data_IF_483984869330
#
_entry.id   IF_483984869330
#
_cell.length_a   1.000
_cell.length_b   1.000
_cell.length_c   1.000
_cell.angle_alpha   90.00
_cell.angle_beta   90.00
_cell.angle_gamma   90.00
#
_symmetry.space_group_name_H-M   'P 1'
#
loop_
_entity.id
_entity.type
_entity.pdbx_description
1 polymer ?
#
# COMPACT_ATOMS: atom_id res chain seq x y z
N UNK A 1 -4.42 47.54 14.98
CA UNK A 1 -4.76 47.91 13.25
C UNK A 1 -5.22 46.58 12.79
N UNK A 2 -6.48 47.20 11.74
CA UNK A 2 -7.11 45.95 11.19
C UNK A 2 -6.85 45.21 10.23
N UNK A 3 -6.41 43.86 10.30
CA UNK A 3 -6.04 42.92 9.30
C UNK A 3 -6.23 43.48 7.95
N UNK A 4 -7.46 43.90 7.36
CA UNK A 4 -8.03 44.23 6.27
C UNK A 4 -7.59 45.73 6.00
N UNK A 5 -7.42 46.57 6.50
CA UNK A 5 -6.73 47.88 6.79
C UNK A 5 -5.17 47.81 6.03
N UNK A 6 -4.97 46.82 6.60
CA UNK A 6 -3.29 46.62 6.23
C UNK A 6 -2.78 45.63 4.79
N UNK A 7 -3.85 45.14 4.37
CA UNK A 7 -4.30 44.28 3.00
C UNK A 7 -4.31 45.06 2.48
N UNK A 8 -5.09 46.32 2.51
CA UNK A 8 -5.58 46.84 1.43
C UNK A 8 -4.33 47.93 0.79
N UNK A 9 -3.75 48.51 2.10
CA UNK A 9 -2.76 49.54 1.68
C UNK A 9 -1.87 48.70 0.82
N UNK A 10 -1.57 47.66 1.18
CA UNK A 10 -0.56 46.52 0.36
C UNK A 10 -0.71 46.49 -1.29
N UNK A 11 -2.40 46.08 -1.22
CA UNK A 11 -2.68 46.24 -2.71
C UNK A 11 -2.83 47.28 -3.41
N UNK A 12 -3.54 48.57 -2.62
CA UNK A 12 -3.30 49.80 -3.16
C UNK A 12 -1.61 50.23 -4.01
N UNK A 13 -0.24 50.04 -2.96
CA UNK A 13 0.76 50.54 -3.37
C UNK A 13 1.27 49.66 -4.49
N UNK A 14 0.65 48.28 -4.50
CA UNK A 14 0.99 46.95 -5.59
C UNK A 14 0.70 47.32 -7.32
N UNK A 15 -0.15 48.24 -7.10
CA UNK A 15 -1.15 48.21 -8.65
C UNK A 15 -0.77 49.91 -8.77
N UNK A 16 0.21 50.76 -8.07
CA UNK A 16 0.43 52.10 -8.93
C UNK A 16 1.89 52.18 -9.19
N UNK A 17 2.61 51.01 -8.00
CA UNK A 17 4.05 50.86 -8.53
C UNK A 17 4.25 49.84 -10.16
N UNK A 18 4.50 50.63 -11.17
CA UNK A 18 4.66 49.86 -12.42
C UNK A 18 6.19 49.27 -12.26
N UNK A 19 6.26 48.49 -11.13
CA UNK A 19 7.60 47.57 -10.99
C UNK A 19 7.76 46.35 -10.92
N UNK A 20 8.04 45.82 -11.71
CA UNK A 20 8.46 44.39 -12.44
C UNK A 20 8.74 43.58 -10.93
N UNK A 21 8.71 44.03 -10.04
CA UNK A 21 9.29 43.24 -8.37
C UNK A 21 7.72 43.02 -7.99
N UNK A 22 6.49 43.99 -8.34
CA UNK A 22 5.74 43.58 -7.18
C UNK A 22 4.61 42.72 -7.93
N UNK A 23 4.77 42.24 -9.15
CA UNK A 23 3.95 40.94 -9.89
C UNK A 23 4.82 40.13 -9.43
N UNK A 24 5.43 39.73 -9.20
CA UNK A 24 5.72 38.81 -8.27
C UNK A 24 5.53 38.28 -7.02
N UNK A 25 5.16 39.47 -6.73
CA UNK A 25 4.87 39.62 -5.14
C UNK A 25 3.17 38.67 -4.82
N UNK A 26 2.43 39.65 -5.50
CA UNK A 26 0.98 38.97 -6.25
C UNK A 26 1.05 37.63 -6.51
N UNK A 27 2.09 37.42 -7.66
CA UNK A 27 2.35 35.54 -7.82
C UNK A 27 2.53 34.94 -6.96
N UNK A 28 3.32 34.92 -5.59
CA UNK A 28 3.91 34.55 -4.71
C UNK A 28 2.72 34.40 -3.74
N UNK A 29 1.72 34.89 -3.75
CA UNK A 29 0.80 34.96 -2.99
C UNK A 29 -0.20 34.68 -3.28
N UNK A 30 -0.53 34.60 -4.95
CA UNK A 30 -1.55 33.65 -5.31
C UNK A 30 -1.11 31.95 -5.84
N UNK A 31 0.35 32.00 -5.56
CA UNK A 31 0.83 30.30 -5.59
C UNK A 31 0.80 29.97 -4.18
N UNK A 32 0.64 30.87 -3.22
CA UNK A 32 0.53 30.40 -1.82
C UNK A 32 -0.53 29.62 -1.58
N UNK A 33 -1.92 30.49 -1.84
CA UNK A 33 -2.97 30.31 -1.90
C UNK A 33 -3.22 29.14 -2.47
N UNK A 34 -2.74 28.63 -3.27
CA UNK A 34 -2.84 27.53 -4.11
C UNK A 34 -2.29 26.45 -3.68
N UNK A 35 -1.45 26.39 -3.08
CA UNK A 35 -0.36 25.67 -2.65
C UNK A 35 -0.78 25.43 -1.06
N UNK A 36 -1.40 26.35 -0.82
CA UNK A 36 -2.27 25.98 1.23
C UNK A 36 -3.45 25.34 0.40
N UNK A 37 -4.26 25.49 -0.43
CA UNK A 37 -5.68 24.75 -1.09
C UNK A 37 -5.12 23.62 -1.34
N UNK A 38 -4.24 23.14 -1.66
CA UNK A 38 -3.09 21.41 -2.20
C UNK A 38 -3.04 20.76 -0.98
N UNK A 39 -2.37 21.62 0.12
CA UNK A 39 -2.14 21.25 1.38
C UNK A 39 -3.03 21.16 2.28
N UNK A 40 -4.23 22.00 2.63
CA UNK A 40 -5.30 21.98 2.84
C UNK A 40 -6.09 20.53 2.57
N UNK A 41 -6.05 20.20 1.33
CA UNK A 41 -6.97 19.55 0.30
C UNK A 41 -6.44 18.03 0.88
N UNK A 42 -5.24 18.02 0.72
CA UNK A 42 -4.32 16.61 1.14
C UNK A 42 -4.18 16.52 2.90
N UNK A 43 -4.01 17.31 3.24
CA UNK A 43 -4.60 17.39 4.69
C UNK A 43 -6.03 16.75 5.44
N UNK A 44 -6.96 17.49 4.67
CA UNK A 44 -8.29 17.15 4.30
C UNK A 44 -8.49 15.78 3.82
N UNK A 45 -7.58 15.19 3.21
CA UNK A 45 -7.64 13.56 2.54
C UNK A 45 -7.15 13.40 3.53
N UNK A 46 -6.58 13.88 4.43
CA UNK A 46 -5.29 12.86 5.68
C UNK A 46 -6.34 13.19 7.12
N UNK A 47 -7.34 13.73 7.19
CA UNK A 47 -8.11 14.62 8.31
C UNK A 47 -9.61 13.92 8.18
N UNK A 48 -9.93 13.30 7.45
CA UNK A 48 -10.84 12.28 7.04
C UNK A 48 -10.56 11.26 7.98
N UNK A 49 -11.32 10.96 9.11
CA UNK A 49 -10.65 9.71 9.68
C UNK A 49 -10.91 8.48 9.30
N UNK A 50 -9.67 8.20 8.08
CA UNK A 50 -9.62 6.55 8.64
C UNK A 50 -9.77 6.19 10.09
N UNK A 51 -10.57 6.06 10.64
CA UNK A 51 -10.92 5.83 11.73
C UNK A 51 -10.18 4.27 11.54
N UNK A 52 -9.08 3.96 11.76
CA UNK A 52 -8.74 2.87 11.99
C UNK A 52 -9.35 2.53 13.16
N UNK A 53 -10.86 2.28 13.12
CA UNK A 53 -11.42 1.18 14.59
C UNK A 53 -10.33 -0.01 14.35
N UNK A 54 -10.01 -0.23 15.83
CA UNK A 54 -9.14 -1.00 15.74
C UNK A 54 -10.16 -2.00 15.71
N UNK A 55 -10.01 -3.35 14.69
CA UNK A 55 -10.48 -4.38 14.21
C UNK A 55 -11.03 -4.63 15.98
N UNK A 56 -12.08 -4.69 16.03
CA UNK A 56 -12.68 -5.85 16.97
C UNK A 56 -14.04 -6.08 16.77
N UNK A 57 -13.93 -7.05 15.60
CA UNK A 57 -14.89 -7.71 14.81
C UNK A 57 -14.71 -9.36 15.32
N UNK A 58 -15.85 -9.92 15.58
CA UNK A 58 -15.35 -11.31 15.59
C UNK A 58 -16.31 -12.00 14.47
N UNK A 59 -15.90 -13.27 13.78
CA UNK A 59 -16.70 -13.71 12.56
C UNK A 59 -17.07 -15.14 13.08
N UNK A 60 -18.51 -15.76 12.28
CA UNK A 60 -18.98 -17.38 12.43
C UNK A 60 -18.08 -17.22 10.91
N UNK A 61 -18.14 -19.04 11.41
CA UNK A 61 -17.99 -19.61 9.94
C UNK A 61 -19.12 -21.10 10.05
N UNK A 62 -19.52 -21.39 9.16
CA UNK A 62 -20.83 -22.15 9.07
C UNK A 62 -21.02 -22.97 7.45
N UNK A 63 -21.17 -24.77 7.75
CA UNK A 63 -21.21 -24.99 6.61
C UNK A 63 -22.22 -25.73 6.05
N UNK A 64 -22.38 -26.09 4.82
CA UNK A 64 -23.97 -27.00 3.92
C UNK A 64 -24.38 -27.79 4.58
N UNK A 65 -23.11 -28.49 5.07
CA UNK A 65 -23.36 -29.74 5.64
C UNK A 65 -22.23 -30.40 6.61
N UNK A 66 -21.98 -30.66 7.74
CA UNK A 66 -21.13 -31.10 8.77
C UNK A 66 -20.64 -32.98 8.64
N UNK A 67 -21.01 -32.87 7.77
CA UNK A 67 -20.68 -34.74 7.50
C UNK A 67 -20.13 -35.17 5.28
N UNK A 68 -19.65 -35.75 5.47
CA UNK A 68 -19.67 -36.15 3.83
C UNK A 68 -18.82 -37.28 4.02
N UNK A 69 -19.12 -37.68 2.58
CA UNK A 69 -18.46 -39.37 2.16
C UNK A 69 -17.46 -39.28 1.06
N UNK A 70 -16.35 -39.50 1.05
CA UNK A 70 -15.86 -39.21 -0.14
C UNK A 70 -14.61 -41.04 0.27
N UNK A 71 -14.54 -41.20 -1.45
CA UNK A 71 -14.02 -42.41 -1.82
C UNK A 71 -12.54 -42.03 -1.84
N UNK A 72 -11.66 -42.78 -1.41
CA UNK A 72 -10.03 -43.11 -1.49
C UNK A 72 -9.68 -42.59 -3.06
N UNK A 73 -8.60 -41.35 -3.12
CA UNK A 73 -8.72 -40.77 -4.40
C UNK A 73 -9.54 -39.74 -4.89
N UNK A 74 -10.63 -39.63 -4.48
CA UNK A 74 -11.84 -38.54 -4.60
C UNK A 74 -11.62 -37.39 -4.29
N UNK A 75 -13.08 -36.57 -4.41
CA UNK A 75 -13.31 -35.46 -3.59
C UNK A 75 -14.17 -35.26 -3.58
N UNK A 76 -14.91 -33.91 -2.76
CA UNK A 76 -16.34 -33.45 -3.12
C UNK A 76 -15.85 -31.95 -2.09
N UNK A 77 -17.14 -31.36 -2.43
CA UNK A 77 -17.53 -29.97 -2.29
C UNK A 77 -18.46 -29.39 -0.90
N UNK A 78 -18.00 -28.88 -0.30
CA UNK A 78 -19.14 -27.90 1.00
C UNK A 78 -18.98 -26.67 0.76
N UNK A 79 -20.22 -26.45 0.73
CA UNK A 79 -20.43 -24.60 1.13
C UNK A 79 -20.08 -24.50 2.59
N UNK A 80 -19.33 -22.99 2.35
CA UNK A 80 -19.20 -22.48 3.72
C UNK A 80 -19.81 -21.13 3.39
N UNK A 81 -20.31 -20.59 4.59
CA UNK A 81 -20.74 -19.23 4.68
C UNK A 81 -20.10 -18.72 6.59
N UNK A 82 -19.22 -17.34 6.56
CA UNK A 82 -18.92 -16.81 7.04
C UNK A 82 -19.67 -15.56 7.53
N UNK A 83 -20.07 -15.13 8.29
CA UNK A 83 -20.94 -14.11 8.85
C UNK A 83 -20.09 -12.87 10.29
N UNK A 84 -20.19 -12.00 10.26
CA UNK A 84 -19.86 -11.10 11.09
C UNK A 84 -20.91 -11.49 12.56
N UNK A 85 -20.03 -11.82 13.42
CA UNK A 85 -21.05 -12.21 14.98
C UNK A 85 -21.04 -10.50 15.56
N UNK A 86 -19.95 -10.24 15.70
CA UNK A 86 -19.63 -8.53 16.33
C UNK A 86 -18.85 -7.93 15.81
N UNK A 87 -18.69 -6.34 16.42
CA UNK A 87 -18.16 -5.43 15.65
C UNK A 87 -18.00 -4.90 14.28
N UNK A 88 -16.96 -4.73 13.58
CA UNK A 88 -16.98 -4.10 12.50
C UNK A 88 -15.73 -5.24 11.86
N UNK A 89 -15.92 -5.52 10.23
CA UNK A 89 -15.29 -6.61 9.23
C UNK A 89 -14.12 -5.58 8.84
N UNK A 90 -13.15 -6.92 9.38
CA UNK A 90 -11.94 -6.91 8.62
C UNK A 90 -11.05 -7.70 8.12
N UNK A 91 -11.08 -7.94 6.94
CA UNK A 91 -9.80 -8.53 6.47
C UNK A 91 -9.79 -10.39 7.13
N UNK A 92 -10.94 -10.37 6.65
CA UNK A 92 -11.01 -12.55 7.14
C UNK A 92 -10.17 -13.02 5.57
N UNK A 93 -9.58 -14.20 6.62
CA UNK A 93 -8.85 -15.22 5.82
C UNK A 93 -9.33 -16.95 6.35
N UNK A 94 -9.64 -17.95 5.64
CA UNK A 94 -9.92 -19.20 5.92
C UNK A 94 -8.90 -20.54 5.70
N UNK A 95 -8.72 -20.76 6.72
CA UNK A 95 -7.85 -21.94 6.72
C UNK A 95 -8.60 -23.70 7.26
N UNK A 96 -7.70 -24.41 6.80
CA UNK A 96 -8.32 -25.55 7.02
C UNK A 96 -6.88 -26.16 7.93
N UNK A 97 -7.39 -27.17 9.38
CA UNK A 97 -6.41 -28.48 9.50
C UNK A 97 -7.41 -29.51 9.27
N UNK A 98 -6.27 -30.22 8.42
CA UNK A 98 -6.91 -32.04 8.00
C UNK A 98 -5.67 -32.64 7.84
N UNK A 99 -6.27 -34.16 8.51
CA UNK A 99 -5.33 -34.86 8.66
C UNK A 99 -4.32 -35.35 7.47
N UNK A 100 -3.62 -36.09 8.05
CA UNK A 100 -2.26 -36.37 6.43
C UNK A 100 -2.76 -36.52 5.46
N UNK A 101 -2.65 -36.44 4.03
CA UNK A 101 -3.49 -37.39 3.04
C UNK A 101 -4.42 -36.42 2.37
N UNK A 102 -5.28 -35.47 3.74
CA UNK A 102 -6.78 -35.48 2.83
C UNK A 102 -6.45 -33.54 3.22
N UNK A 103 -6.63 -33.29 1.92
CA UNK A 103 -6.44 -31.85 1.70
C UNK A 103 -7.77 -30.76 1.52
N UNK A 104 -7.76 -29.63 1.60
CA UNK A 104 -8.61 -28.32 1.48
C UNK A 104 -8.31 -27.50 0.64
N UNK A 105 -9.01 -27.08 -0.45
CA UNK A 105 -8.68 -25.63 -1.12
C UNK A 105 -10.41 -25.05 -1.32
N UNK A 106 -10.18 -23.71 -1.02
CA UNK A 106 -11.01 -22.70 -0.94
C UNK A 106 -11.37 -21.90 -2.04
N UNK A 107 -12.69 -22.03 -2.91
CA UNK A 107 -12.83 -20.69 -4.05
C UNK A 107 -13.01 -19.14 -3.57
N UNK A 108 -12.79 -18.65 -2.20
CA UNK A 108 -13.27 -17.11 -1.99
C UNK A 108 -12.31 -17.82 -0.58
N UNK A 109 -10.83 -17.68 -0.33
CA UNK A 109 -10.03 -17.72 0.69
C UNK A 109 -9.84 -16.91 1.69
N UNK A 110 -10.34 -15.59 0.78
CA UNK A 110 -10.27 -14.21 1.63
C UNK A 110 -11.74 -13.40 1.92
N UNK A 111 -11.66 -12.40 2.92
CA UNK A 111 -12.91 -11.47 2.50
C UNK A 111 -13.54 -10.86 3.80
N UNK A 112 -14.59 -10.23 2.95
CA UNK A 112 -15.07 -9.03 4.61
C UNK A 112 -16.31 -9.55 5.04
N UNK A 113 -16.57 -9.98 6.44
CA UNK A 113 -18.02 -10.95 6.50
C UNK A 113 -19.30 -9.85 5.65
N UNK A 114 -20.10 -10.39 5.39
CA UNK A 114 -20.25 -11.49 5.03
C UNK A 114 -20.28 -12.16 4.02
N UNK A 115 -19.72 -13.73 3.48
CA UNK A 115 -19.34 -13.76 2.21
C UNK A 115 -19.28 -15.28 2.45
N UNK A 116 -19.22 -15.71 1.01
CA UNK A 116 -19.36 -17.18 0.93
C UNK A 116 -18.67 -17.89 -0.06
N UNK A 117 -18.16 -19.28 0.09
CA UNK A 117 -18.10 -20.02 -1.16
C UNK A 117 -17.88 -21.61 -0.84
N UNK A 118 -16.65 -22.32 -2.09
CA UNK A 118 -16.96 -23.25 -2.20
C UNK A 118 -16.20 -23.76 -1.30
N UNK A 119 -15.21 -24.88 -0.25
CA UNK A 119 -14.74 -25.90 -0.27
C UNK A 119 -14.39 -27.29 -0.43
N UNK A 120 -13.38 -27.30 -1.21
CA UNK A 120 -13.04 -28.68 -1.97
C UNK A 120 -12.03 -29.72 -0.91
N UNK A 121 -12.63 -30.83 -0.52
CA UNK A 121 -11.91 -31.89 0.40
C UNK A 121 -11.47 -32.66 -0.90
N UNK A 122 -10.18 -32.85 -0.97
CA UNK A 122 -9.62 -33.98 -1.78
C UNK A 122 -9.00 -35.07 -0.57
N UNK A 123 -9.19 -36.54 -1.02
CA UNK A 123 -8.54 -37.39 -0.18
C UNK A 123 -7.58 -38.51 -1.08
N UNK A 124 -6.15 -38.26 -0.65
CA UNK A 124 -5.38 -39.69 -1.36
C UNK A 124 -5.51 -40.58 -1.21
N UNK A 125 -5.13 -41.53 -2.22
CA UNK A 125 -5.22 -43.15 -2.19
C UNK A 125 -4.88 -43.82 -1.59
N UNK A 126 -4.00 -43.36 -0.70
CA UNK A 126 -3.44 -43.99 0.70
C UNK A 126 -3.93 -43.62 1.68
N UNK A 127 -4.77 -42.79 1.87
CA UNK A 127 -5.67 -42.77 3.04
C UNK A 127 -6.47 -43.88 3.32
N UNK A 128 -6.18 -44.88 4.75
CA UNK A 128 -7.25 -45.42 5.08
C UNK A 128 -8.71 -45.41 5.05
N UNK A 129 -9.46 -46.22 4.85
CA UNK A 129 -10.78 -46.02 5.15
C UNK A 129 -11.42 -45.84 6.67
N UNK A 130 -12.39 -44.64 7.10
CA UNK A 130 -12.32 -44.44 8.00
C UNK A 130 -13.02 -43.02 8.21
N UNK A 131 -13.60 -42.27 9.44
CA UNK A 131 -14.06 -40.84 9.95
C UNK A 131 -12.91 -40.15 10.28
N UNK A 132 -12.30 -39.11 9.80
CA UNK A 132 -11.66 -37.75 9.65
C UNK A 132 -12.49 -36.58 9.85
N UNK A 133 -11.21 -35.73 10.94
CA UNK A 133 -12.13 -34.61 11.39
C UNK A 133 -11.32 -33.17 10.44
N UNK A 134 -11.54 -32.14 9.66
CA UNK A 134 -11.38 -30.95 9.45
C UNK A 134 -11.49 -30.29 10.24
N UNK A 135 -10.86 -28.95 10.18
CA UNK A 135 -11.54 -27.98 11.33
C UNK A 135 -11.22 -26.86 10.33
N UNK A 136 -12.31 -25.99 10.03
CA UNK A 136 -12.37 -24.88 8.72
C UNK A 136 -12.17 -23.76 10.34
N UNK A 137 -11.64 -22.58 9.87
CA UNK A 137 -11.55 -21.51 11.05
C UNK A 137 -11.26 -20.63 10.00
N UNK A 138 -12.13 -19.37 10.68
CA UNK A 138 -12.07 -17.65 10.27
C UNK A 138 -10.82 -17.19 11.14
N UNK A 139 -9.77 -16.65 10.56
CA UNK A 139 -8.40 -16.03 10.77
C UNK A 139 -8.36 -15.01 10.33
N UNK A 140 -7.22 -14.00 10.61
CA UNK A 140 -7.68 -12.71 10.46
C UNK A 140 -7.77 -11.56 11.88
N UNK A 141 -8.05 -10.44 11.15
CA UNK A 141 -8.54 -9.82 12.48
C UNK A 141 -9.91 -9.21 13.04
N UNK A 142 -10.41 -10.41 12.34
CA UNK A 142 -11.62 -10.65 12.83
C UNK A 142 -12.11 -12.25 13.31
N UNK A 143 -11.13 -12.69 14.32
CA UNK A 143 -11.03 -14.75 14.42
C UNK A 143 -12.64 -15.04 14.33
N UNK A 144 -12.87 -16.33 14.03
CA UNK A 144 -14.28 -16.95 14.83
C UNK A 144 -13.46 -17.43 16.04
N UNK A 145 -15.02 -17.39 17.20
CA UNK A 145 -14.58 -18.02 18.37
C UNK A 145 -14.54 -19.29 18.57
N UNK A 146 -14.99 -20.01 17.27
CA UNK A 146 -14.70 -21.61 17.23
C UNK A 146 -14.75 -22.02 15.54
N UNK A 147 -13.91 -22.99 15.08
CA UNK A 147 -13.75 -23.43 14.25
C UNK A 147 -14.91 -24.29 13.59
N UNK A 148 -15.63 -23.97 12.38
CA UNK A 148 -16.41 -25.11 12.32
C UNK A 148 -15.66 -26.53 11.60
N UNK A 149 -16.75 -27.88 12.04
CA UNK A 149 -15.95 -29.43 12.62
C UNK A 149 -16.95 -30.03 11.17
N UNK A 150 -15.88 -30.38 10.34
CA UNK A 150 -16.47 -31.40 9.38
C UNK A 150 -16.04 -32.49 9.26
N UNK A 151 -17.03 -33.94 9.31
CA UNK A 151 -16.94 -35.17 9.39
C UNK A 151 -16.60 -36.00 7.71
N UNK A 152 -15.47 -35.95 7.30
CA UNK A 152 -15.37 -37.03 6.70
C UNK A 152 -14.66 -38.22 6.24
N UNK A 153 -15.93 -39.37 6.29
CA UNK A 153 -15.69 -40.60 5.83
C UNK A 153 -15.57 -41.07 4.53
N UNK A 154 -14.12 -42.02 4.85
CA UNK A 154 -13.14 -42.29 3.70
C UNK A 154 -13.81 -43.66 3.01
N UNK A 155 -14.39 -44.00 1.87
CA UNK A 155 -15.41 -45.30 1.76
C UNK A 155 -13.59 -46.73 1.28
N UNK A 156 -14.50 -47.66 1.35
CA UNK A 156 -13.08 -48.81 0.53
C UNK A 156 -12.59 -48.36 -1.07
N UNK A 157 -13.93 -47.73 -1.59
CA UNK A 157 -13.93 -47.92 -2.99
C UNK A 157 -12.78 -46.80 -3.73
N UNK A 158 -11.77 -46.97 -4.09
CA UNK A 158 -11.14 -46.00 -4.55
C UNK A 158 -11.77 -45.92 -6.53
N UNK A 159 -11.85 -44.65 -6.43
CA UNK A 159 -12.02 -43.74 -7.54
C UNK A 159 -10.86 -43.68 -8.65
N UNK A 160 -11.16 -44.48 -9.94
CA UNK A 160 -9.68 -44.15 -10.87
C UNK A 160 -10.84 -42.88 -11.55
N UNK A 161 -10.66 -41.99 -11.64
CA UNK A 161 -10.79 -40.38 -11.69
C UNK A 161 -9.35 -40.24 -12.08
N UNK A 162 -9.41 -39.33 -13.71
CA UNK A 162 -8.14 -38.88 -13.82
C UNK A 162 -7.70 -37.47 -12.69
N UNK A 163 -6.09 -36.99 -12.73
CA UNK A 163 -6.05 -35.87 -12.02
C UNK A 163 -7.55 -34.86 -12.07
N UNK A 164 -7.80 -34.33 -10.75
CA UNK A 164 -8.78 -32.80 -10.81
C UNK A 164 -8.12 -32.05 -11.69
N UNK A 165 -8.64 -31.49 -12.59
CA UNK A 165 -8.29 -30.15 -13.58
C UNK A 165 -7.69 -29.64 -12.07
N UNK A 166 -6.33 -28.61 -12.33
CA UNK A 166 -5.72 -28.07 -11.34
C UNK A 166 -6.53 -27.18 -11.16
N UNK A 167 -6.69 -26.36 -9.51
CA UNK A 167 -7.74 -25.37 -9.39
C UNK A 167 -7.01 -23.99 -10.02
N UNK A 168 -7.98 -23.52 -10.77
CA UNK A 168 -8.16 -22.25 -11.65
C UNK A 168 -7.53 -21.03 -10.69
N UNK A 169 -6.30 -21.43 -10.54
CA UNK A 169 -5.53 -20.07 -9.48
C UNK A 169 -5.99 -18.58 -10.28
N UNK A 170 -6.63 -17.61 -9.94
CA UNK A 170 -7.48 -16.72 -9.99
C UNK A 170 -6.24 -15.53 -9.77
N UNK A 171 -5.65 -15.34 -10.64
CA UNK A 171 -4.16 -14.38 -10.59
C UNK A 171 -5.13 -12.84 -9.96
N UNK A 172 -4.97 -12.37 -8.80
CA UNK A 172 -5.33 -10.71 -8.88
C UNK A 172 -4.57 -10.01 -9.86
N UNK A 173 -4.93 -9.41 -10.68
CA UNK A 173 -3.99 -8.31 -12.03
C UNK A 173 -4.01 -6.95 -11.71
N UNK A 174 -4.85 -6.57 -10.18
CA UNK A 174 -5.08 -5.46 -9.81
C UNK A 174 -3.89 -4.83 -9.05
N UNK A 175 -3.29 -5.29 -8.48
CA UNK A 175 -1.92 -4.45 -8.23
C UNK A 175 -0.51 -4.18 -9.10
N UNK A 176 -0.89 -5.31 -10.20
CA UNK A 176 0.34 -4.74 -11.60
C UNK A 176 -0.32 -4.41 -11.99
N UNK A 177 -1.20 -3.96 -12.44
CA UNK A 177 -1.59 -2.94 -13.01
C UNK A 177 -1.82 -1.25 -12.58
N UNK A 178 -2.11 -1.32 -10.92
CA UNK A 178 -1.85 0.21 -10.79
C UNK A 178 -0.33 0.34 -9.91
N UNK A 179 0.38 -1.18 -9.87
CA UNK A 179 1.87 -0.45 -9.74
C UNK A 179 2.40 -0.50 -11.29
N UNK A 180 2.07 -0.72 -12.18
CA UNK A 180 2.38 -0.77 -13.40
C UNK A 180 1.91 1.08 -14.01
N UNK A 181 0.71 1.32 -13.78
CA UNK A 181 0.48 3.02 -13.98
C UNK A 181 1.45 3.59 -12.73
N UNK A 182 2.13 3.50 -11.58
CA UNK A 182 2.28 4.27 -10.77
C UNK A 182 4.18 4.15 -11.39
N UNK A 183 4.48 2.98 -11.60
CA UNK A 183 6.10 3.24 -12.46
C UNK A 183 5.99 4.15 -13.12
N UNK A 184 4.86 4.07 -14.42
CA UNK A 184 5.07 4.63 -15.57
C UNK A 184 5.25 6.22 -15.21
N UNK A 185 3.67 6.45 -13.69
CA UNK A 185 3.89 8.01 -14.09
C UNK A 185 5.24 9.02 -13.04
N UNK A 186 6.21 7.52 -12.29
CA UNK A 186 7.62 7.90 -11.74
C UNK A 186 8.23 8.40 -12.21
N UNK A 187 8.52 8.03 -13.67
CA UNK A 187 9.52 8.30 -14.50
C UNK A 187 8.99 9.09 -15.76
N UNK A 188 7.21 9.23 -16.04
CA UNK A 188 6.58 10.65 -16.45
C UNK A 188 7.28 11.94 -16.06
N UNK A 189 6.63 11.76 -14.47
CA UNK A 189 7.34 12.78 -13.94
C UNK A 189 8.57 12.86 -13.39
N UNK A 190 9.43 12.45 -13.10
CA UNK A 190 10.80 12.62 -12.97
C UNK A 190 11.15 13.67 -14.78
N UNK A 191 10.84 12.89 -15.36
CA UNK A 191 11.46 13.58 -17.21
C UNK A 191 10.47 14.76 -16.55
N UNK A 192 9.25 14.81 -16.71
CA UNK A 192 8.69 16.49 -17.13
C UNK A 192 8.94 17.38 -16.31
N UNK A 193 9.51 17.20 -15.13
CA UNK A 193 9.20 18.14 -13.92
C UNK A 193 10.67 18.91 -14.08
N UNK A 194 11.73 17.58 -14.35
CA UNK A 194 13.30 17.82 -15.01
C UNK A 194 13.46 18.76 -15.99
N UNK A 195 12.17 18.67 -17.11
CA UNK A 195 12.41 19.84 -18.25
C UNK A 195 11.48 20.70 -18.56
N UNK A 196 10.60 20.95 -18.15
CA UNK A 196 9.13 21.67 -18.65
C UNK A 196 8.72 22.75 -17.51
N UNK A 197 9.35 22.63 -16.16
CA UNK A 197 8.49 23.75 -15.21
C UNK A 197 9.86 24.70 -14.72
N UNK A 198 10.53 25.42 -15.25
CA UNK A 198 10.86 26.58 -14.64
C UNK A 198 10.81 26.93 -13.39
N UNK A 199 9.63 27.81 -13.87
CA UNK A 199 8.54 29.25 -13.14
C UNK A 199 8.06 28.87 -11.74
N UNK A 200 8.05 27.49 -11.60
CA UNK A 200 6.96 26.86 -10.38
C UNK A 200 7.68 25.83 -9.80
N UNK A 201 9.10 25.66 -10.47
CA UNK A 201 10.09 24.76 -9.33
C UNK A 201 9.93 24.70 -7.92
N UNK A 202 10.50 25.71 -7.08
CA UNK A 202 10.76 26.12 -6.19
C UNK A 202 8.59 25.82 -4.97
N UNK A 203 7.93 26.37 -5.49
CA UNK A 203 6.86 26.25 -5.01
C UNK A 203 6.62 24.46 -4.91
N UNK A 204 6.38 24.07 -6.05
CA UNK A 204 6.29 22.61 -6.65
C UNK A 204 7.08 21.52 -5.36
N UNK A 205 8.78 22.47 -5.40
CA UNK A 205 9.45 21.24 -4.54
C UNK A 205 8.60 21.22 -3.33
N UNK A 206 8.43 22.91 -2.81
CA UNK A 206 7.93 22.47 -1.16
C UNK A 206 6.98 21.74 -1.14
N UNK A 207 5.66 22.25 -2.00
CA UNK A 207 4.78 20.77 -1.60
C UNK A 207 5.26 19.11 -1.93
N UNK A 208 5.70 19.27 -2.50
CA UNK A 208 6.06 17.67 -3.15
C UNK A 208 7.38 17.03 -1.87
N UNK A 209 8.03 17.94 -0.77
CA UNK A 209 8.90 17.91 0.45
C UNK A 209 7.69 17.86 1.11
N UNK A 210 6.92 18.43 1.69
CA UNK A 210 5.63 18.19 2.61
C UNK A 210 5.13 17.01 2.55
N UNK A 211 4.91 16.65 1.12
CA UNK A 211 3.60 15.11 1.10
C UNK A 211 4.73 14.37 0.99
N UNK A 212 5.85 13.75 0.84
CA UNK A 212 7.02 13.07 1.11
C UNK A 212 7.21 12.89 2.44
N UNK A 213 7.66 14.22 2.91
CA UNK A 213 7.62 14.03 4.82
C UNK A 213 6.67 13.61 5.54
N UNK A 214 5.11 13.61 5.23
CA UNK A 214 4.07 12.97 5.55
C UNK A 214 3.88 11.74 5.48
N UNK A 215 3.95 11.43 4.15
CA UNK A 215 3.75 9.82 3.58
C UNK A 215 5.10 9.07 4.36
N UNK A 216 6.55 9.47 4.63
CA UNK A 216 7.43 8.95 5.36
C UNK A 216 6.93 8.61 6.64
N UNK A 217 6.30 9.70 7.42
CA UNK A 217 6.14 9.54 9.01
C UNK A 217 5.08 8.56 9.40
N UNK A 218 3.79 8.62 8.25
CA UNK A 218 3.16 7.43 8.09
C UNK A 218 3.51 6.56 8.14
N UNK A 219 3.88 6.21 6.90
CA UNK A 219 4.90 5.03 7.04
C UNK A 219 5.42 4.06 8.28
N UNK A 220 6.73 5.01 8.51
CA UNK A 220 6.96 5.09 9.62
C UNK A 220 6.77 4.62 10.90
N UNK A 221 5.37 5.33 11.36
CA UNK A 221 4.42 5.05 12.32
C UNK A 221 3.42 4.08 12.33
N UNK A 222 2.82 3.79 11.08
CA UNK A 222 2.08 2.61 11.09
C UNK A 222 1.69 1.44 10.31
N UNK A 223 3.01 1.38 9.64
CA UNK A 223 3.46 0.00 9.02
C UNK A 223 3.87 -0.52 9.99
N UNK A 224 3.19 -1.22 10.72
CA UNK A 224 4.06 -2.34 11.39
C UNK A 224 4.30 -3.64 10.97
N UNK A 225 3.76 -3.98 9.59
CA UNK A 225 4.59 -5.22 9.13
C UNK A 225 5.61 -4.76 8.49
N UNK A 226 6.08 -3.37 7.55
CA UNK A 226 7.13 -2.96 7.49
C UNK A 226 8.22 -3.22 8.77
N UNK A 227 8.06 -2.86 9.90
CA UNK A 227 8.71 -2.66 10.74
C UNK A 227 9.65 -3.90 11.57
N UNK A 228 7.91 -5.48 11.41
CA UNK A 228 8.41 -6.14 11.95
C UNK A 228 8.68 -7.70 10.73
N UNK A 229 8.25 -7.10 9.61
CA UNK A 229 8.95 -8.52 8.65
C UNK A 229 10.41 -7.20 7.89
N UNK A 230 9.86 -6.23 7.77
CA UNK A 230 10.85 -5.81 6.40
C UNK A 230 11.81 -4.79 7.11
N UNK A 231 12.36 -4.73 8.35
CA UNK A 231 13.11 -3.76 9.26
C UNK A 231 13.85 -3.18 8.59
N UNK A 232 14.78 -3.30 7.68
CA UNK A 232 15.85 -3.16 6.72
C UNK A 232 15.02 -2.20 5.95
N UNK A 233 13.80 -2.37 5.85
CA UNK A 233 13.22 -1.45 4.60
C UNK A 233 12.69 0.02 5.98
N UNK A 234 12.17 -0.11 6.70
CA UNK A 234 11.33 0.64 7.28
C UNK A 234 12.88 1.52 8.27
N UNK A 235 13.93 1.32 8.54
CA UNK A 235 15.21 1.28 8.57
C UNK A 235 15.60 2.64 7.39
N UNK A 236 15.70 2.19 6.35
CA UNK A 236 16.24 3.06 4.85
C UNK A 236 14.82 4.00 4.93
N UNK A 237 13.79 4.07 4.91
CA UNK A 237 12.97 4.81 5.08
C UNK A 237 13.07 5.73 6.00
N UNK A 238 13.55 5.91 7.76
CA UNK A 238 14.23 6.87 8.22
C UNK A 238 15.09 7.29 7.78
N UNK A 239 16.12 6.65 7.33
CA UNK A 239 17.57 7.39 6.87
C UNK A 239 17.20 8.40 5.70
N UNK A 240 16.14 7.72 4.80
CA UNK A 240 15.86 8.53 3.57
C UNK A 240 15.18 9.85 4.39
N UNK A 241 14.19 9.85 5.10
CA UNK A 241 13.28 11.05 5.67
C UNK A 241 14.36 11.70 6.53
N UNK A 242 15.38 11.32 7.23
CA UNK A 242 16.22 12.37 7.58
C UNK A 242 17.24 13.08 6.72
N UNK A 243 17.75 12.43 5.73
CA UNK A 243 18.73 13.10 4.87
C UNK A 243 18.24 13.74 3.80
N UNK A 244 16.73 13.33 4.02
CA UNK A 244 16.02 14.27 2.71
C UNK A 244 15.30 15.96 3.51
N UNK A 245 15.14 15.86 5.15
CA UNK A 245 14.71 17.05 5.22
C UNK A 245 16.38 17.88 5.90
N UNK A 246 17.53 17.10 6.26
CA UNK A 246 18.63 18.12 6.01
C UNK A 246 19.27 18.55 4.63
N UNK A 247 18.76 17.81 3.33
CA UNK A 247 19.03 18.37 2.64
C UNK A 247 18.06 19.64 1.82
N UNK A 248 17.16 19.27 2.41
CA UNK A 248 15.99 20.41 2.17
C UNK A 248 16.26 21.53 2.64
N UNK A 249 16.65 22.10 4.06
CA UNK A 249 17.11 22.78 4.87
C UNK A 249 18.47 23.03 4.57
N UNK A 250 19.38 22.77 3.81
CA UNK A 250 20.13 22.82 2.88
C UNK A 250 19.80 23.71 2.00
N UNK A 251 18.72 23.66 1.26
CA UNK A 251 18.38 24.35 0.14
C UNK A 251 18.10 25.73 0.59
N UNK A 252 17.66 26.68 1.88
CA UNK A 252 17.94 27.54 2.36
C UNK A 252 19.24 28.07 2.47
N UNK A 253 20.10 27.60 2.09
CA UNK A 253 21.63 28.30 2.66
C UNK A 253 21.95 29.25 1.86
N UNK A 254 22.12 30.80 2.32
CA UNK A 254 23.14 31.70 1.39
C UNK A 254 23.89 30.96 0.67
N UNK A 255 24.68 30.16 0.55
CA UNK A 255 26.03 29.59 -0.02
C UNK A 255 25.15 28.87 -1.04
N UNK A 256 25.51 29.57 -2.71
CA UNK A 256 24.95 28.76 -3.96
C UNK A 256 25.32 27.57 -4.16
N UNK A 257 26.56 26.90 -4.08
CA UNK A 257 27.25 26.22 -4.13
C UNK A 257 26.19 24.89 -3.25
N UNK A 258 26.55 25.18 -1.93
CA UNK A 258 25.41 24.58 -0.37
C UNK A 258 24.33 24.16 -1.50
N UNK A 259 23.48 24.98 -1.64
CA UNK A 259 22.19 24.79 -2.13
C UNK A 259 22.13 24.34 -3.75
N UNK A 260 23.22 24.37 -4.30
CA UNK A 260 23.22 23.36 -5.56
C UNK A 260 23.75 22.16 -5.35
N UNK A 261 24.51 21.83 -4.56
CA UNK A 261 24.77 20.20 -4.27
C UNK A 261 23.07 19.87 -3.36
N UNK A 262 22.85 20.44 -2.46
CA UNK A 262 21.96 19.97 -1.87
C UNK A 262 20.32 19.38 -2.49
N UNK A 263 20.30 20.51 -3.68
CA UNK A 263 19.09 20.19 -4.83
C UNK A 263 19.81 18.62 -5.54
N UNK A 264 20.97 18.33 -6.10
CA UNK A 264 21.48 17.26 -6.24
C UNK A 264 21.42 16.46 -5.71
N UNK A 265 21.71 16.36 -4.31
CA UNK A 265 21.31 15.11 -3.13
C UNK A 265 20.28 14.88 -3.34
N UNK A 266 19.17 15.81 -3.09
CA UNK A 266 17.52 15.39 -3.14
C UNK A 266 17.55 14.56 -4.53
N UNK A 267 17.81 15.41 -5.06
CA UNK A 267 17.38 14.40 -6.38
C UNK A 267 17.74 13.05 -6.73
N UNK A 268 19.14 12.82 -6.52
CA UNK A 268 19.32 11.13 -6.11
C UNK A 268 19.05 10.64 -4.98
N UNK A 269 18.79 11.12 -4.20
CA UNK A 269 18.04 10.37 -3.18
C UNK A 269 16.81 10.07 -3.09
N UNK A 270 15.82 10.73 -3.90
CA UNK A 270 14.41 10.39 -4.44
C UNK A 270 14.35 9.74 -5.55
N UNK A 271 15.04 9.67 -6.28
CA UNK A 271 15.94 8.44 -7.70
C UNK A 271 15.89 6.99 -6.73
N UNK A 272 17.21 7.09 -6.13
CA UNK A 272 17.64 6.22 -5.35
C UNK A 272 16.22 5.04 -4.32
N UNK A 273 15.46 6.10 -3.56
CA UNK A 273 14.16 5.83 -2.98
C UNK A 273 13.04 5.06 -4.18
N UNK A 274 13.14 5.45 -5.07
CA UNK A 274 12.15 5.14 -5.83
C UNK A 274 12.47 4.06 -6.93
N UNK A 275 13.90 3.89 -7.10
CA UNK A 275 15.04 2.46 -7.71
C UNK A 275 14.52 1.18 -6.61
N UNK A 276 14.64 1.88 -5.23
CA UNK A 276 14.61 0.72 -4.00
C UNK A 276 12.82 -0.02 -3.99
N UNK A 277 11.74 0.96 -3.65
CA UNK A 277 10.74 0.47 -3.88
C UNK A 277 10.38 -0.01 -5.09
N UNK A 278 10.70 0.06 -6.50
CA UNK A 278 10.88 -0.52 -7.95
C UNK A 278 11.48 -2.32 -7.34
N UNK A 279 12.31 -2.34 -6.40
CA UNK A 279 13.78 -3.33 -6.52
C UNK A 279 12.46 -4.76 -6.07
N UNK A 280 11.81 -4.13 -4.79
CA UNK A 280 11.01 -4.37 -3.60
C UNK A 280 9.48 -5.15 -4.06
N UNK A 281 9.12 -4.13 -4.93
CA UNK A 281 8.04 -4.93 -5.73
C UNK A 281 8.02 -6.29 -6.67
N UNK A 282 9.67 -6.00 -7.65
CA UNK A 282 10.14 -6.64 -8.48
C UNK A 282 10.15 -8.22 -7.85
N UNK A 283 11.41 -7.70 -6.94
CA UNK A 283 11.74 -9.30 -6.17
C UNK A 283 11.22 -9.72 -4.72
N UNK A 284 9.66 -9.15 -4.80
CA UNK A 284 8.72 -9.27 -3.55
C UNK A 284 9.40 -9.18 -2.13
N UNK A 285 9.94 -8.17 -1.74
CA UNK A 285 10.86 -7.78 -1.23
C UNK A 285 12.00 -8.61 -0.29
N UNK A 286 12.76 -8.25 -0.99
CA UNK A 286 14.25 -9.33 -0.65
C UNK A 286 14.69 -9.31 0.35
N UNK A 287 15.17 -8.19 1.21
CA UNK A 287 15.20 -8.23 2.83
C UNK A 287 14.32 -8.07 3.39
N UNK A 288 13.25 -8.66 3.53
CA UNK A 288 12.14 -8.79 4.19
C UNK A 288 12.08 -10.30 4.79
N UNK A 289 11.41 -11.07 5.73
CA UNK A 289 11.05 -12.48 6.06
C UNK A 289 9.77 -12.29 5.28
N UNK A 290 8.93 -11.61 4.51
CA UNK A 290 8.05 -12.04 3.80
C UNK A 290 8.47 -12.50 2.18
N UNK A 291 9.42 -12.49 2.15
CA UNK A 291 10.19 -12.68 0.51
C UNK A 291 9.78 -14.51 0.43
N UNK A 292 8.81 -14.99 -0.27
CA UNK A 292 8.83 -16.02 -0.82
C UNK A 292 7.10 -16.85 0.33
N UNK A 293 6.50 -15.77 0.88
CA UNK A 293 5.28 -15.67 1.50
C UNK A 293 4.30 -16.44 1.01
N UNK A 294 4.15 -15.81 -0.72
CA UNK A 294 3.57 -15.62 -1.37
C UNK A 294 4.09 -15.38 -2.92
N UNK A 295 3.50 -15.97 -3.99
CA UNK A 295 3.91 -15.46 -5.46
C UNK A 295 3.62 -13.60 -5.60
N UNK A 296 4.25 -12.97 -5.21
CA UNK A 296 4.12 -11.44 -5.76
C UNK A 296 4.14 -10.51 -4.56
N UNK A 297 4.50 -10.88 -3.25
CA UNK A 297 4.37 -10.33 -2.03
C UNK A 297 4.60 -8.96 -1.81
N UNK A 298 5.64 -8.24 -2.64
CA UNK A 298 6.10 -6.82 -3.21
C UNK A 298 5.24 -6.34 -4.21
N UNK A 299 4.46 -6.94 -4.90
CA UNK A 299 3.23 -6.02 -5.68
C UNK A 299 1.85 -5.57 -4.81
N UNK A 300 1.65 -6.82 -3.94
CA UNK A 300 0.27 -7.22 -3.19
C UNK A 300 0.74 -6.17 -2.01
N UNK A 301 2.01 -6.30 -1.28
CA UNK A 301 2.20 -4.78 -0.23
C UNK A 301 2.54 -3.41 -0.82
N UNK A 302 2.71 -3.07 -1.47
CA UNK A 302 3.01 -1.90 -2.15
C UNK A 302 1.76 -0.81 -3.35
N UNK A 303 1.28 -2.37 -3.81
CA UNK A 303 0.22 -2.08 -4.39
C UNK A 303 -0.84 -2.48 -4.26
N UNK A 304 -1.09 -3.38 -3.55
CA UNK A 304 -2.39 -4.08 -3.24
C UNK A 304 -3.70 -3.94 -2.96
N UNK A 305 -3.61 -2.16 -2.22
CA UNK A 305 -4.86 -1.55 -1.75
C UNK A 305 -5.80 -3.00 -0.83
N UNK A 306 -5.33 -3.58 -0.08
CA UNK A 306 -6.11 -3.95 1.16
C UNK A 306 -6.63 -5.27 0.38
N UNK A 307 -6.17 -5.81 -1.14
CA UNK A 307 -6.95 -6.58 -1.92
C UNK A 307 -5.97 -8.42 -0.98
N UNK A 308 -5.18 -8.19 -0.28
CA UNK A 308 -4.10 -9.35 0.31
C UNK A 308 -4.16 -8.72 2.18
N UNK A 309 -3.84 -9.79 3.02
CA UNK A 309 -3.91 -9.60 4.69
C UNK A 309 -2.57 -9.13 4.94
N UNK A 310 -1.42 -8.58 4.10
CA UNK A 310 0.18 -7.91 4.19
C UNK A 310 0.18 -6.11 4.63
N UNK A 311 -1.38 -5.78 3.47
CA UNK A 311 -1.14 -4.84 3.56
C UNK A 311 -2.71 -4.31 3.44
N UNK A 312 -3.27 -2.70 4.07
CA UNK A 312 -4.29 -2.41 3.78
C UNK A 312 -4.06 -1.24 2.87
N UNK A 313 -5.20 -0.83 2.63
CA UNK A 313 -5.23 -0.01 1.71
C UNK A 313 -4.35 1.56 2.27
N UNK A 314 -4.48 2.03 3.02
CA UNK A 314 -4.12 2.82 3.66
C UNK A 314 -2.06 2.85 3.46
N UNK A 315 -1.77 1.27 3.66
CA UNK A 315 -0.30 1.04 3.80
C UNK A 315 -0.38 1.65 1.65
N UNK A 316 -0.76 0.75 1.03
CA UNK A 316 -0.47 0.98 -0.31
C UNK A 316 -0.66 2.09 -1.01
N UNK A 317 -1.71 2.67 -0.45
CA UNK A 317 -1.76 3.81 -0.83
C UNK A 317 -0.64 5.23 -0.37
N UNK A 318 -0.11 5.30 0.54
CA UNK A 318 0.83 5.88 1.40
C UNK A 318 2.31 5.34 0.79
N UNK A 319 2.34 3.91 0.21
CA UNK A 319 3.98 4.02 -1.12
C UNK A 319 3.26 4.06 -1.77
N UNK A 320 2.12 4.05 -2.51
CA UNK A 320 2.18 4.45 -4.19
C UNK A 320 2.18 6.18 -3.90
N UNK A 321 1.40 6.92 -3.11
CA UNK A 321 1.51 8.35 -3.24
C UNK A 321 3.08 8.54 -3.38
N UNK A 322 3.67 8.12 -2.14
CA UNK A 322 5.20 8.74 -1.69
C UNK A 322 6.05 8.22 -3.18
N UNK A 323 6.00 6.99 -3.69
CA UNK A 323 6.94 6.68 -5.08
C UNK A 323 6.60 7.92 -5.91
N UNK A 324 5.27 8.26 -6.32
CA UNK A 324 4.76 9.64 -7.89
C UNK A 324 5.28 10.39 -6.62
N UNK A 325 5.04 10.99 -5.46
CA UNK A 325 6.31 12.17 -5.24
C UNK A 325 7.16 12.31 -5.23
N UNK A 326 8.11 11.54 -5.19
CA UNK A 326 9.64 11.13 -4.88
C UNK A 326 9.88 11.37 -6.35
N UNK A 327 9.31 11.01 -7.36
CA UNK A 327 9.71 11.10 -9.26
C UNK A 327 9.54 12.85 -9.09
N UNK A 328 7.98 13.71 -9.05
CA UNK A 328 7.83 14.97 -8.76
C UNK A 328 9.51 15.38 -8.01
N UNK A 329 9.67 14.99 -7.22
CA UNK A 329 10.52 15.92 -5.86
C UNK A 329 11.78 15.62 -6.82
N UNK A 330 12.09 14.43 -6.90
CA UNK A 330 13.73 14.89 -7.75
C UNK A 330 13.64 14.94 -9.12
N UNK A 331 12.67 15.20 -9.59
CA UNK A 331 12.58 15.85 -11.16
C UNK A 331 13.04 17.48 -10.75
N UNK A 332 12.22 18.22 -9.98
CA UNK A 332 12.05 19.30 -9.82
C UNK A 332 13.07 20.10 -8.80
N UNK A 333 14.03 19.50 -8.00
CA UNK A 333 15.04 19.24 -7.41
C UNK A 333 16.13 19.54 -8.37
N UNK A 334 16.21 18.38 -9.68
CA UNK A 334 17.24 18.12 -10.78
C UNK A 334 16.66 19.74 -11.35
N UNK A 335 15.95 19.91 -11.81
CA UNK A 335 15.58 21.23 -12.48
C UNK A 335 16.11 22.85 -12.35
N UNK A 336 15.75 22.92 -10.47
CA UNK A 336 16.48 24.26 -10.22
C UNK A 336 17.71 24.14 -9.77
N UNK A 337 18.58 22.65 -9.43
CA UNK A 337 20.43 22.42 -9.32
C UNK A 337 20.68 23.14 -10.81
N UNK A 338 20.34 22.85 -11.83
CA UNK A 338 20.51 23.07 -13.71
C UNK A 338 20.25 24.76 -13.47
N UNK A 339 19.25 25.62 -12.93
CA UNK A 339 19.21 26.98 -13.53
C UNK A 339 19.89 27.73 -12.45
N UNK A 340 20.62 27.34 -11.38
CA UNK A 340 21.73 28.03 -10.28
C UNK A 340 22.92 28.11 -10.73
N UNK A 341 23.37 29.42 -11.12
CA UNK A 341 24.49 29.39 -12.17
C UNK A 341 25.71 29.12 -10.67
N UNK A 342 26.46 28.86 -10.98
CA UNK A 342 27.64 27.88 -10.22
C UNK A 342 28.91 29.59 -9.93
#
# INVERSE_FOLDING_TARGET
MNFNSVLRSIYYDSVISKDRNDYNLVFIFYSMKYSILLIVLVIALFMLPMVSSAASGTSEITLSTTSISIPRGGSSTVTYNVKLASGNTWGTSISASAPSGISVTFSNPTGDPPFSGTATVTVAKTVSPGTYTIEISATGDDPSSSPATLSVTVMNTTVTTAPPPAPVVHVNYIPFIVGGIAIALFVVFLIIFSLFLPAYSKPIRYVTYTVTLILSMYLITYDHVLLKYAYSHWLGLIVYLLLSTIFFGLTFSSSQALKRSSLYLLTVGNILLGLLMIVDTVFGLPYSSLHNVTTNVGWDYLFGYGTTSISTVGISLAFTLLFIFVGIYAGVSLREARVLKG
#
